data_IF_535787784922
#
_entry.id   IF_535787784922
#
_cell.length_a   1.000
_cell.length_b   1.000
_cell.length_c   1.000
_cell.angle_alpha   90.00
_cell.angle_beta   90.00
_cell.angle_gamma   90.00
#
_symmetry.space_group_name_H-M   'P 1'
#
loop_
_entity.id
_entity.type
_entity.pdbx_description
1 polymer ?
#
# COMPACT_ATOMS: atom_id res chain seq x y z
N UNK A 1 4.46 -11.36 -3.34
CA UNK A 1 5.24 -11.55 -3.74
C UNK A 1 6.53 -11.50 -1.81
N UNK A 2 7.96 -11.82 -1.94
CA UNK A 2 8.35 -10.91 -0.69
C UNK A 2 10.12 -10.71 -0.63
N UNK A 3 11.07 -10.65 -1.97
CA UNK A 3 11.96 -10.74 -2.29
C UNK A 3 12.50 -9.13 -2.98
N UNK A 4 11.55 -8.38 -3.20
CA UNK A 4 12.35 -7.05 -4.32
C UNK A 4 13.18 -6.47 -3.79
N UNK A 5 13.55 -6.36 -1.64
CA UNK A 5 14.35 -6.02 -1.29
C UNK A 5 15.98 -6.21 -1.40
N UNK A 6 16.02 -7.38 -2.48
CA UNK A 6 17.07 -8.34 -2.83
C UNK A 6 17.54 -7.50 -4.41
N UNK A 7 16.78 -6.71 -4.57
CA UNK A 7 17.51 -6.36 -5.84
C UNK A 7 18.05 -4.56 -6.14
N UNK A 8 17.41 -3.87 -4.87
CA UNK A 8 18.12 -2.75 -4.47
C UNK A 8 19.37 -2.26 -4.36
N UNK A 9 20.66 -3.42 -3.99
CA UNK A 9 21.78 -3.25 -4.30
C UNK A 9 22.67 -3.06 -5.50
N UNK A 10 21.43 -3.76 -6.74
CA UNK A 10 22.08 -3.51 -7.83
C UNK A 10 21.60 -2.08 -8.66
N UNK A 11 20.61 -1.48 -8.42
CA UNK A 11 19.76 -0.30 -8.93
C UNK A 11 20.59 1.01 -9.28
N UNK A 12 20.84 1.33 -10.22
CA UNK A 12 21.22 2.74 -10.75
C UNK A 12 20.74 3.68 -9.87
N UNK A 13 21.33 4.71 -8.95
CA UNK A 13 20.42 5.95 -8.37
C UNK A 13 20.79 7.00 -9.10
N UNK A 14 21.45 7.22 -9.97
CA UNK A 14 21.61 8.07 -11.03
C UNK A 14 20.52 7.58 -12.25
N UNK A 15 20.47 6.62 -13.04
CA UNK A 15 19.57 6.40 -13.64
C UNK A 15 18.11 6.77 -12.97
N UNK A 16 17.96 6.14 -11.87
CA UNK A 16 16.50 6.54 -11.16
C UNK A 16 16.16 8.28 -11.18
N UNK A 17 17.18 8.78 -10.94
CA UNK A 17 17.31 10.35 -10.66
C UNK A 17 16.55 11.19 -11.17
N UNK A 18 17.71 10.65 -12.46
CA UNK A 18 17.91 11.43 -13.81
C UNK A 18 16.10 11.44 -14.78
N UNK A 19 15.16 10.22 -14.28
CA UNK A 19 14.51 9.58 -15.19
C UNK A 19 13.18 9.42 -14.25
N UNK A 20 12.66 10.66 -14.00
CA UNK A 20 11.05 10.44 -13.02
C UNK A 20 10.07 9.61 -13.97
N UNK A 21 9.58 9.31 -13.50
CA UNK A 21 8.27 8.24 -14.63
C UNK A 21 7.72 7.95 -13.11
N UNK A 22 6.10 7.45 -13.64
CA UNK A 22 5.04 6.96 -12.84
C UNK A 22 6.01 5.12 -12.48
N UNK A 23 6.05 4.97 -11.01
CA UNK A 23 6.01 3.74 -10.76
C UNK A 23 4.99 3.54 -9.51
N UNK A 24 4.46 2.27 -10.39
CA UNK A 24 2.90 1.76 -9.33
C UNK A 24 3.28 0.10 -9.12
N UNK A 25 3.15 -0.42 -7.81
CA UNK A 25 2.47 -1.84 -7.42
C UNK A 25 1.67 -1.45 -5.90
N UNK A 26 2.13 -2.54 -5.24
CA UNK A 26 1.47 -2.70 -3.41
C UNK A 26 2.00 -4.45 -3.64
N UNK A 27 2.03 -4.61 -1.94
CA UNK A 27 2.61 -5.47 -1.38
C UNK A 27 4.02 -5.81 -1.06
N UNK A 28 4.96 -7.02 -1.95
CA UNK A 28 6.00 -6.57 -1.62
C UNK A 28 7.30 -5.57 -2.73
N UNK A 29 6.41 -4.66 -3.37
CA UNK A 29 6.99 -3.50 -4.07
C UNK A 29 7.15 -2.51 -2.99
N UNK A 30 6.56 -2.50 -2.01
CA UNK A 30 6.70 -1.22 -0.73
C UNK A 30 8.14 -1.22 -0.61
N UNK A 31 9.64 -2.10 -0.39
CA UNK A 31 10.82 -2.02 -0.68
C UNK A 31 10.72 -1.07 -1.74
N UNK A 32 10.63 -1.43 -2.45
CA UNK A 32 10.91 -0.41 -3.96
C UNK A 32 10.64 1.12 -3.57
N UNK A 33 9.21 1.25 -3.56
CA UNK A 33 8.38 2.29 -3.01
C UNK A 33 9.43 3.33 -1.97
N UNK A 34 9.78 2.27 -1.15
CA UNK A 34 10.46 3.05 0.16
C UNK A 34 12.05 3.73 -0.37
N UNK A 35 12.66 2.38 -1.04
CA UNK A 35 13.82 3.38 -1.71
C UNK A 35 13.60 3.99 -2.51
N UNK A 36 12.95 4.31 -3.62
CA UNK A 36 12.81 5.42 -4.04
C UNK A 36 12.35 6.41 -3.75
N UNK A 37 11.52 6.36 -2.79
CA UNK A 37 11.31 7.53 -2.05
C UNK A 37 12.49 8.53 -1.24
N UNK A 38 13.78 7.73 -0.93
CA UNK A 38 14.73 8.46 -0.53
C UNK A 38 15.85 8.71 -1.54
N UNK A 39 15.81 8.19 -2.85
CA UNK A 39 15.93 9.14 -3.79
C UNK A 39 15.07 10.38 -4.61
N UNK A 40 13.95 10.90 -3.63
CA UNK A 40 13.43 11.65 -4.45
C UNK A 40 12.11 11.66 -5.14
N UNK A 41 12.06 9.85 -5.60
CA UNK A 41 10.72 9.78 -6.36
C UNK A 41 9.27 9.42 -5.78
N UNK A 42 8.59 10.14 -5.87
CA UNK A 42 7.39 10.42 -5.80
C UNK A 42 7.01 9.31 -6.63
N UNK A 43 6.11 7.95 -5.89
CA UNK A 43 5.27 7.05 -6.43
C UNK A 43 4.15 6.43 -6.07
N UNK A 44 3.27 5.89 -6.71
CA UNK A 44 2.09 5.59 -6.80
C UNK A 44 1.78 4.00 -6.22
N UNK A 45 1.04 3.85 -4.37
CA UNK A 45 1.05 2.73 -3.87
C UNK A 45 -0.64 2.19 -4.72
N UNK A 46 -0.48 1.11 -5.11
CA UNK A 46 -1.80 1.08 -6.14
C UNK A 46 -1.83 -0.27 -6.86
N UNK A 47 -2.54 -0.44 -7.49
CA UNK A 47 -2.85 -1.50 -8.76
C UNK A 47 -1.85 -2.10 -9.53
N UNK A 48 -1.57 -3.70 -9.41
CA UNK A 48 -0.92 -4.43 -10.38
C UNK A 48 -1.37 -5.07 -11.60
N UNK A 49 -0.37 -5.60 -12.38
CA UNK A 49 -0.83 -6.32 -13.23
C UNK A 49 -1.69 -7.16 -13.40
N UNK A 50 -1.44 -8.21 -12.50
CA UNK A 50 -2.04 -9.54 -12.37
C UNK A 50 -3.35 -9.64 -11.54
N UNK A 51 -3.22 -8.68 -10.76
CA UNK A 51 -3.84 -8.65 -9.29
C UNK A 51 -5.31 -7.79 -9.65
N UNK A 52 -5.17 -6.83 -10.42
CA UNK A 52 -6.05 -5.47 -11.06
C UNK A 52 -6.28 -5.53 -12.88
N UNK A 53 -5.68 -4.85 -13.31
CA UNK A 53 -5.93 -5.47 -14.19
C UNK A 53 -5.95 -6.51 -15.07
N UNK A 54 -5.87 -7.38 -14.70
CA UNK A 54 -6.22 -8.91 -15.46
C UNK A 54 -6.99 -9.32 -14.82
N UNK A 55 -8.30 -8.70 -13.88
CA UNK A 55 -9.67 -8.99 -13.40
C UNK A 55 -9.77 -9.81 -14.47
N UNK A 56 -10.64 -11.02 -14.06
CA UNK A 56 -11.94 -11.50 -15.08
C UNK A 56 -12.85 -10.29 -15.21
N UNK A 57 -13.19 -11.10 -16.95
CA UNK A 57 -14.90 -10.66 -17.13
C UNK A 57 -14.50 -8.92 -17.56
N UNK A 58 -14.32 -8.17 -17.07
CA UNK A 58 -13.87 -6.50 -17.10
C UNK A 58 -13.12 -6.23 -15.53
N UNK A 59 -12.63 -5.09 -16.13
CA UNK A 59 -11.48 -4.18 -15.23
C UNK A 59 -12.86 -3.61 -14.12
N UNK A 60 -12.25 -3.24 -12.90
CA UNK A 60 -12.98 -2.64 -11.88
C UNK A 60 -12.58 -1.62 -11.51
N UNK A 61 -14.06 -0.30 -12.43
CA UNK A 61 -14.23 0.52 -12.35
C UNK A 61 -13.95 1.52 -11.38
N UNK A 62 -13.89 1.56 -9.83
CA UNK A 62 -13.18 2.13 -8.62
C UNK A 62 -11.95 1.97 -8.94
N UNK A 63 -10.79 0.99 -9.00
CA UNK A 63 -9.88 1.03 -9.36
C UNK A 63 -9.49 1.68 -10.40
N UNK A 64 -9.75 1.56 -12.03
CA UNK A 64 -9.48 2.72 -12.60
C UNK A 64 -9.97 4.05 -12.71
N UNK A 65 -10.86 4.31 -11.85
CA UNK A 65 -11.64 5.69 -12.14
C UNK A 65 -10.49 6.62 -11.35
N UNK A 66 -9.86 5.79 -10.07
CA UNK A 66 -9.06 6.57 -9.15
C UNK A 66 -7.71 6.46 -9.41
N UNK A 67 -6.87 5.34 -9.87
CA UNK A 67 -6.12 5.58 -10.33
C UNK A 67 -5.67 6.26 -11.90
N UNK A 68 -6.73 6.52 -12.55
CA UNK A 68 -6.70 7.42 -13.67
C UNK A 68 -6.45 9.15 -13.34
N UNK A 69 -7.55 9.40 -12.39
CA UNK A 69 -7.55 10.60 -11.55
C UNK A 69 -6.37 10.69 -11.04
N UNK A 70 -5.57 9.56 -10.51
CA UNK A 70 -4.20 10.33 -9.70
C UNK A 70 -3.11 10.24 -10.53
N UNK A 71 -3.11 9.38 -11.95
CA UNK A 71 -2.10 9.61 -12.69
C UNK A 71 -1.81 10.69 -13.87
N UNK A 72 -3.77 10.35 -14.12
CA UNK A 72 -3.84 11.23 -15.66
C UNK A 72 -3.94 13.21 -14.82
N UNK A 73 -4.30 13.36 -14.04
CA UNK A 73 -4.22 15.00 -13.68
C UNK A 73 -3.49 15.41 -12.26
N UNK A 74 -3.08 16.38 -12.25
CA UNK A 74 -2.63 17.33 -11.50
C UNK A 74 -3.29 18.08 -10.23
N UNK A 75 -4.87 17.50 -10.71
CA UNK A 75 -5.47 18.07 -9.35
C UNK A 75 -5.86 17.10 -8.10
N UNK A 76 -5.81 17.94 -6.78
CA UNK A 76 -5.85 16.78 -6.00
C UNK A 76 -6.97 15.87 -6.05
N UNK A 77 -6.73 14.55 -5.41
CA UNK A 77 -8.01 13.76 -5.59
C UNK A 77 -9.09 13.73 -5.00
N UNK A 78 -9.40 14.73 -3.95
CA UNK A 78 -10.30 15.18 -3.33
C UNK A 78 -10.86 14.19 -2.06
N UNK A 79 -12.03 14.02 -1.57
CA UNK A 79 -11.83 12.82 -1.19
C UNK A 79 -12.25 11.57 -1.68
N UNK A 80 -11.94 10.80 -1.35
CA UNK A 80 -11.74 9.30 -1.48
C UNK A 80 -12.97 8.79 -0.49
N UNK A 81 -13.90 8.01 -2.00
CA UNK A 81 -15.17 7.77 -1.10
C UNK A 81 -14.85 6.04 -1.27
N UNK A 82 -15.17 5.29 -0.29
CA UNK A 82 -15.37 4.21 -0.22
C UNK A 82 -16.32 2.79 -1.45
N UNK A 83 -15.22 2.19 -2.03
CA UNK A 83 -15.72 1.19 -3.43
C UNK A 83 -17.15 0.56 -2.77
N UNK A 84 -18.42 0.49 -3.50
CA UNK A 84 -19.81 0.29 -2.97
C UNK A 84 -19.52 -1.52 -3.05
N UNK A 85 -18.22 -2.55 -3.46
CA UNK A 85 -18.28 -3.74 -2.76
C UNK A 85 -16.46 -4.25 -2.48
N UNK A 86 -16.07 -5.03 -2.37
CA UNK A 86 -14.93 -5.65 -2.62
C UNK A 86 -15.29 -7.01 -3.54
N UNK A 87 -14.20 -8.25 -3.84
CA UNK A 87 -14.04 -9.26 -4.07
C UNK A 87 -13.62 -10.26 -3.33
N UNK A 88 -14.34 -11.28 -3.30
CA UNK A 88 -14.13 -12.65 -2.81
C UNK A 88 -12.55 -13.27 -3.71
N UNK A 89 -11.73 -13.23 -2.40
CA UNK A 89 -10.31 -13.79 -2.64
C UNK A 89 -10.63 -15.48 -2.91
N UNK A 90 -10.14 -16.31 -4.07
CA UNK A 90 -9.02 -17.74 -4.04
C UNK A 90 -10.16 -17.71 -5.50
N UNK A 91 -10.23 -17.42 -6.05
CA UNK A 91 -10.43 -17.69 -8.04
C UNK A 91 -8.95 -17.81 -8.32
N UNK A 92 -9.18 -19.30 -9.30
CA UNK A 92 -7.72 -19.43 -9.51
C UNK A 92 -7.49 -18.74 -10.79
N UNK A 93 -6.33 -18.49 -10.83
CA UNK A 93 -5.86 -17.84 -12.38
C UNK A 93 -5.69 -19.03 -13.57
N UNK A 94 -6.69 -19.61 -13.52
CA UNK A 94 -6.67 -20.63 -14.65
C UNK A 94 -7.18 -19.82 -16.07
N UNK A 95 -6.72 -20.45 -17.16
CA UNK A 95 -7.57 -20.11 -18.26
C UNK A 95 -9.06 -20.31 -18.61
N UNK A 96 -9.21 -21.41 -18.09
CA UNK A 96 -10.28 -22.39 -18.29
C UNK A 96 -11.40 -21.41 -17.49
N UNK A 97 -11.09 -20.43 -16.23
CA UNK A 97 -11.83 -19.76 -15.47
C UNK A 97 -11.97 -18.03 -15.81
N UNK A 98 -10.92 -17.58 -16.64
CA UNK A 98 -11.43 -16.21 -17.32
C UNK A 98 -12.95 -15.36 -17.84
N UNK A 99 -13.50 -16.23 -17.90
CA UNK A 99 -15.11 -15.40 -17.91
C UNK A 99 -15.80 -15.69 -16.36
N UNK A 100 -15.09 -16.31 -15.39
CA UNK A 100 -15.81 -16.27 -14.38
C UNK A 100 -15.77 -15.03 -13.61
N UNK A 101 -16.85 -14.26 -13.09
CA UNK A 101 -16.42 -12.97 -11.72
C UNK A 101 -16.38 -13.43 -10.49
N UNK A 102 -15.50 -13.05 -10.09
CA UNK A 102 -15.33 -12.74 -8.67
C UNK A 102 -16.34 -12.52 -7.88
N UNK A 103 -16.91 -13.40 -6.78
CA UNK A 103 -17.80 -12.83 -5.96
C UNK A 103 -17.96 -11.71 -5.39
N UNK A 104 -18.81 -10.88 -5.26
CA UNK A 104 -18.69 -9.52 -4.66
C UNK A 104 -19.53 -9.05 -3.17
N UNK A 105 -19.02 -8.87 -2.17
CA UNK A 105 -19.50 -8.65 -0.74
C UNK A 105 -19.01 -6.71 -0.80
N UNK A 106 -20.83 -6.62 0.13
CA UNK A 106 -20.93 -5.43 0.25
C UNK A 106 -20.09 -4.39 1.33
N UNK A 107 -19.57 -3.51 0.83
CA UNK A 107 -18.60 -3.08 1.24
C UNK A 107 -19.05 -2.48 2.52
N UNK A 108 -18.40 -1.90 3.91
CA UNK A 108 -17.89 -0.84 4.76
C UNK A 108 -17.84 0.65 4.75
N UNK A 109 -18.46 1.72 5.14
CA UNK A 109 -17.88 2.68 5.30
C UNK A 109 -16.36 2.61 6.05
N UNK A 110 -15.91 3.91 5.83
CA UNK A 110 -14.51 4.08 6.99
C UNK A 110 -14.92 3.68 8.01
N UNK A 111 -14.04 3.08 9.12
CA UNK A 111 -14.22 2.85 10.64
C UNK A 111 -13.00 4.19 11.35
N UNK A 112 -13.39 5.16 11.89
CA UNK A 112 -12.54 5.77 12.92
C UNK A 112 -12.78 5.17 14.18
N UNK A 113 -11.19 4.86 14.71
CA UNK A 113 -10.87 3.46 15.86
C UNK A 113 -10.75 4.89 16.68
N UNK A 114 -10.13 5.81 16.48
CA UNK A 114 -9.72 6.79 17.28
C UNK A 114 -9.47 8.19 16.90
N UNK A 115 -8.94 9.56 18.09
CA UNK A 115 -9.23 10.29 17.15
C UNK A 115 -9.87 11.55 16.97
N UNK A 116 -10.56 12.96 17.02
CA UNK A 116 -11.13 13.51 17.14
C UNK A 116 -10.96 14.83 16.00
N UNK A 117 -9.84 15.11 15.85
CA UNK A 117 -9.50 15.89 14.54
C UNK A 117 -8.83 15.86 14.01
N UNK A 118 -8.98 16.58 12.38
CA UNK A 118 -8.59 16.35 11.50
C UNK A 118 -6.82 16.46 11.76
N UNK A 119 -6.24 15.34 11.12
CA UNK A 119 -4.89 15.18 10.73
C UNK A 119 -4.69 15.34 9.20
N UNK A 120 -3.76 15.86 8.79
CA UNK A 120 -3.07 16.12 7.49
C UNK A 120 -1.40 15.73 7.68
N UNK A 121 -0.93 15.23 6.50
CA UNK A 121 0.83 15.24 6.41
C UNK A 121 0.97 14.54 4.79
N UNK A 122 2.07 14.02 4.57
CA UNK A 122 2.50 13.10 3.41
C UNK A 122 2.10 11.93 3.54
N UNK A 123 1.69 11.06 2.53
CA UNK A 123 1.53 10.05 3.23
C UNK A 123 3.35 9.00 3.15
N UNK A 124 3.45 8.17 4.08
CA UNK A 124 4.21 6.92 4.30
C UNK A 124 3.66 5.80 4.62
N UNK A 125 4.55 4.66 3.89
CA UNK A 125 4.16 3.49 3.99
C UNK A 125 4.12 2.35 3.43
N UNK A 126 2.70 1.21 3.21
CA UNK A 126 2.57 0.04 2.29
C UNK A 126 2.46 -1.25 2.71
N UNK A 127 2.55 -2.12 2.49
CA UNK A 127 2.54 -3.41 3.07
C UNK A 127 3.05 -3.69 4.28
N UNK A 128 2.16 -4.21 5.45
CA UNK A 128 2.54 -3.95 6.79
C UNK A 128 4.25 -4.72 6.99
N UNK A 129 3.68 -6.28 6.40
CA UNK A 129 4.56 -7.41 6.17
C UNK A 129 6.09 -7.03 5.36
N UNK A 130 6.25 -6.21 4.90
CA UNK A 130 6.94 -6.10 4.06
C UNK A 130 7.81 -4.54 4.76
N UNK A 131 7.01 -3.86 4.96
CA UNK A 131 7.40 -2.53 6.03
C UNK A 131 8.32 -3.38 7.21
N UNK A 132 7.30 -4.58 8.09
CA UNK A 132 8.22 -4.95 8.90
C UNK A 132 9.22 -5.31 8.58
N UNK A 133 10.06 -6.29 7.64
CA UNK A 133 10.97 -7.21 6.98
C UNK A 133 12.45 -6.29 6.66
N UNK A 134 11.99 -5.14 6.66
CA UNK A 134 12.93 -3.83 6.13
C UNK A 134 13.54 -3.23 7.58
N UNK A 135 12.84 -3.45 8.88
CA UNK A 135 13.63 -3.07 9.61
C UNK A 135 15.10 -3.38 10.27
N UNK A 136 15.53 -2.17 10.56
CA UNK A 136 17.50 -2.75 10.89
C UNK A 136 18.12 -3.02 9.79
N UNK A 137 17.52 -2.49 8.73
CA UNK A 137 18.54 -2.43 7.14
C UNK A 137 18.36 -1.39 6.77
N UNK A 138 18.85 -0.62 6.40
CA UNK A 138 19.17 0.39 5.39
C UNK A 138 17.97 0.62 4.57
N UNK A 139 17.16 0.43 3.96
CA UNK A 139 15.60 0.60 3.19
C UNK A 139 15.04 0.84 4.13
N UNK A 140 14.74 0.26 5.53
CA UNK A 140 13.48 1.16 6.42
C UNK A 140 13.95 2.56 6.54
N UNK A 141 12.74 3.34 6.56
CA UNK A 141 12.60 4.62 6.48
C UNK A 141 13.56 5.18 7.54
N UNK A 142 14.41 6.49 7.66
CA UNK A 142 15.20 7.12 8.87
C UNK A 142 13.64 7.59 10.01
N UNK A 143 13.82 7.14 11.35
CA UNK A 143 12.85 7.60 11.76
C UNK A 143 12.49 9.03 12.07
N UNK A 144 13.21 10.39 11.12
CA UNK A 144 12.79 11.32 11.15
C UNK A 144 11.65 11.65 10.12
N UNK A 145 11.84 10.08 8.69
CA UNK A 145 10.66 10.29 7.91
C UNK A 145 9.66 10.43 8.42
N UNK A 146 9.13 9.74 9.40
CA UNK A 146 7.99 9.60 9.80
C UNK A 146 7.16 10.97 10.28
N UNK A 147 7.85 12.16 10.49
CA UNK A 147 7.59 13.26 11.19
C UNK A 147 6.68 14.06 10.12
N UNK A 148 5.31 14.33 10.68
CA UNK A 148 4.09 14.84 10.23
C UNK A 148 3.45 14.37 9.38
N UNK A 149 3.88 13.01 9.39
CA UNK A 149 3.32 12.47 7.52
C UNK A 149 1.84 11.70 8.18
N UNK A 150 1.06 10.88 7.45
CA UNK A 150 0.24 9.77 7.49
C UNK A 150 0.42 8.71 7.25
N UNK A 151 0.89 7.80 8.84
CA UNK A 151 1.02 6.08 7.90
C UNK A 151 0.09 5.96 7.28
N UNK A 152 0.40 4.87 6.31
CA UNK A 152 -0.48 4.05 5.83
C UNK A 152 -0.49 2.37 5.86
N UNK A 153 -1.21 1.53 6.14
CA UNK A 153 -0.32 0.28 6.26
C UNK A 153 -2.18 -0.46 5.85
N UNK A 154 -1.41 -1.63 5.39
CA UNK A 154 -2.11 -2.71 4.83
C UNK A 154 -1.43 -3.99 4.81
N UNK A 155 -2.33 -4.85 4.95
CA UNK A 155 -1.96 -6.47 5.42
C UNK A 155 -2.22 -7.54 3.96
N UNK A 156 -1.16 -8.34 3.91
CA UNK A 156 -1.08 -8.78 3.16
C UNK A 156 -2.03 -10.22 3.00
N UNK A 157 -1.59 -11.40 1.78
CA UNK A 157 -2.66 -12.67 2.05
C UNK A 157 -1.55 -13.69 3.12
N UNK A 158 -0.71 -13.42 3.69
CA UNK A 158 -0.24 -14.08 4.49
C UNK A 158 -1.05 -14.42 6.04
N UNK A 159 -1.34 -13.12 5.70
CA UNK A 159 -3.31 -12.84 7.06
C UNK A 159 -1.87 -13.27 8.42
N UNK A 160 -1.67 -12.28 8.49
CA UNK A 160 -0.82 -11.66 9.71
C UNK A 160 -1.74 -11.88 11.19
N UNK A 161 -0.95 -13.40 12.02
CA UNK A 161 -1.91 -13.05 13.34
C UNK A 161 -1.78 -12.41 14.27
N UNK A 162 -3.06 -11.97 14.56
CA UNK A 162 -3.14 -10.59 15.92
C UNK A 162 -2.36 -10.67 16.86
N UNK A 163 -1.79 -11.29 17.40
CA UNK A 163 -0.57 -10.88 18.49
C UNK A 163 0.80 -10.72 17.90
N UNK A 164 0.79 -11.30 16.35
CA UNK A 164 2.30 -10.80 15.71
C UNK A 164 2.08 -9.65 15.44
N UNK A 165 1.38 -9.05 14.64
CA UNK A 165 0.44 -7.98 14.28
C UNK A 165 0.46 -6.52 15.62
N UNK A 166 0.15 -7.22 16.59
CA UNK A 166 0.40 -6.39 18.05
C UNK A 166 1.92 -6.31 18.16
N UNK A 167 2.41 -7.11 18.17
CA UNK A 167 4.00 -6.72 19.12
C UNK A 167 5.02 -5.97 17.64
N UNK A 168 4.58 -6.34 16.41
CA UNK A 168 4.78 -5.41 15.38
C UNK A 168 4.72 -3.53 15.69
N UNK A 169 3.14 -3.73 15.91
CA UNK A 169 2.43 -2.33 16.23
C UNK A 169 3.21 -1.85 17.40
N UNK A 170 3.69 -2.46 18.52
CA UNK A 170 4.63 -2.04 19.99
C UNK A 170 5.91 -1.71 19.43
N UNK A 171 6.38 -2.34 18.53
CA UNK A 171 8.09 -2.59 18.16
C UNK A 171 8.25 -1.02 17.25
N UNK A 172 6.49 -0.26 16.40
CA UNK A 172 6.93 0.79 16.16
C UNK A 172 6.61 1.82 16.54
N UNK A 173 5.93 1.72 17.92
CA UNK A 173 5.87 2.18 18.88
C UNK A 173 7.32 2.42 20.17
N UNK A 174 7.90 1.92 20.24
CA UNK A 174 9.41 1.62 20.79
C UNK A 174 10.24 2.39 19.71
N UNK A 175 10.20 2.31 18.99
CA UNK A 175 10.93 2.55 17.40
C UNK A 175 10.79 4.16 17.42
N UNK A 176 9.85 4.63 18.24
CA UNK A 176 8.78 6.66 18.10
C UNK A 176 8.21 6.74 16.73
N UNK A 177 7.99 6.22 16.08
CA UNK A 177 6.95 6.43 14.31
C UNK A 177 5.80 6.98 15.33
N UNK A 178 5.15 6.25 16.14
CA UNK A 178 3.44 6.71 16.57
C UNK A 178 3.62 8.55 17.50
N UNK A 179 5.15 8.88 17.31
CA UNK A 179 5.03 10.11 18.00
C UNK A 179 5.54 11.17 17.15
N UNK A 180 5.30 11.01 15.62
CA UNK A 180 5.94 11.70 15.05
C UNK A 180 4.85 11.71 13.70
N UNK A 181 4.28 11.02 13.65
CA UNK A 181 2.85 10.69 12.63
C UNK A 181 1.92 11.45 13.27
N UNK A 182 1.12 12.01 12.11
CA UNK A 182 -0.42 12.94 12.08
C UNK A 182 -1.41 12.22 12.61
N UNK A 183 -1.11 10.93 11.88
CA UNK A 183 -2.11 10.09 11.71
C UNK A 183 -2.15 8.59 10.91
N UNK A 184 -3.09 7.95 11.24
CA UNK A 184 -3.02 6.35 10.55
C UNK A 184 -3.49 6.30 9.67
N UNK A 185 -3.65 5.54 8.41
CA UNK A 185 -4.67 4.59 7.64
C UNK A 185 -4.59 3.01 7.28
N UNK A 186 -5.72 2.45 7.92
CA UNK A 186 -5.30 0.85 7.77
C UNK A 186 -6.13 0.38 6.63
N UNK A 187 -5.49 0.00 5.97
CA UNK A 187 -6.45 -0.95 4.52
C UNK A 187 -6.96 -1.59 5.44
N UNK A 188 -8.14 -2.18 4.39
CA UNK A 188 -8.92 -3.77 4.87
C UNK A 188 -8.28 -4.83 4.70
N UNK A 189 -7.75 -5.71 5.61
CA UNK A 189 -7.22 -7.09 5.55
C UNK A 189 -7.88 -7.98 4.84
N UNK A 190 -7.12 -9.01 3.62
CA UNK A 190 -7.90 -9.86 3.19
C UNK A 190 -8.84 -10.45 3.59
N UNK A 191 -9.93 -10.75 2.84
CA UNK A 191 -11.30 -10.97 3.31
C UNK A 191 -12.06 -10.31 4.72
N UNK A 192 -11.62 -9.15 5.02
CA UNK A 192 -12.08 -8.79 6.14
C UNK A 192 -12.10 -9.24 7.53
N UNK A 193 -11.02 -10.26 8.12
CA UNK A 193 -11.07 -10.55 9.40
C UNK A 193 -9.14 -10.28 9.70
#
# INVERSE_FOLDING_TARGET
>A
GNESARIIPYLNETTIRENPKIFIGYSDITALHLYFNTLGLVTFYGPALLTDFAENVALDRYTLDYLFRLIGDVRALGYIETSPYTRRFGLRWEESLKDIEREKTLNSNYVLIQGNQPASGPLIGGCFESLDKLRGTPYFPDINEFNDKILFIETSEVITEPWSFEETMRSFGYMGIFHRINGMVIGRPQNGT
#
